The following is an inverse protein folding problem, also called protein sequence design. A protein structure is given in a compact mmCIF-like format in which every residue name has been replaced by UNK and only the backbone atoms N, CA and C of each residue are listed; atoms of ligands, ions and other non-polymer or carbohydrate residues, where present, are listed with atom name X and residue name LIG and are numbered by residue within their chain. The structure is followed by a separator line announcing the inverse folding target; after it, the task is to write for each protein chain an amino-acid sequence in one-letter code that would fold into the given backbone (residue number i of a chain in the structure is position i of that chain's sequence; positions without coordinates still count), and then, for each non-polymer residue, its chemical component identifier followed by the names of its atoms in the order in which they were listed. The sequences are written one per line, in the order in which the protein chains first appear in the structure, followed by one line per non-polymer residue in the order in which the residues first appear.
data_IF_628050996910
#
_entry.id   IF_628050996910
#
_cell.length_a   1.000
_cell.length_b   1.000
_cell.length_c   1.000
_cell.angle_alpha   90.00
_cell.angle_beta   90.00
_cell.angle_gamma   90.00
#
_symmetry.space_group_name_H-M   'P 1'
#
loop_
_entity.id
_entity.type
_entity.pdbx_description
1 polymer ?
#
# COMPACT_ATOMS: atom_id res chain seq x y z
N UNK A 1 -15.46 -5.56 14.39
CA UNK A 1 -14.21 -4.54 13.23
C UNK A 1 -14.75 -4.98 11.80
N UNK A 2 -14.90 -4.25 10.59
CA UNK A 2 -15.12 -4.62 9.54
C UNK A 2 -14.07 -4.07 9.20
N UNK A 3 -13.89 -5.18 7.56
CA UNK A 3 -12.73 -5.05 6.56
C UNK A 3 -13.39 -5.01 5.41
N UNK A 4 -12.72 -4.33 4.50
CA UNK A 4 -12.77 -3.94 2.78
C UNK A 4 -11.99 -4.70 2.12
N UNK A 5 -11.98 -5.04 1.00
CA UNK A 5 -10.81 -5.78 -0.07
C UNK A 5 -11.32 -5.24 -0.77
N UNK A 6 -10.18 -3.75 -1.11
CA UNK A 6 -9.65 -3.31 -2.34
C UNK A 6 -8.51 -3.79 -3.40
N UNK A 7 -9.16 -4.78 -5.08
CA UNK A 7 -8.38 -5.09 -5.79
C UNK A 7 -8.08 -4.14 -6.97
N UNK A 8 -6.97 -3.83 -6.91
CA UNK A 8 -5.84 -3.19 -8.23
C UNK A 8 -5.21 -4.47 -9.00
N UNK A 9 -5.96 -3.76 -10.17
CA UNK A 9 -5.00 -4.73 -11.58
C UNK A 9 -4.43 -3.40 -12.47
N UNK A 10 -3.14 -3.95 -12.45
CA UNK A 10 -2.24 -2.91 -13.49
C UNK A 10 -1.16 -3.66 -14.04
N UNK A 11 -0.56 -3.30 -15.20
CA UNK A 11 -0.07 -3.97 -15.90
C UNK A 11 1.88 -4.14 -15.20
N UNK A 12 1.77 -3.03 -14.29
CA UNK A 12 3.50 -3.43 -13.24
C UNK A 12 3.01 -2.48 -12.46
N UNK A 13 3.91 -2.87 -11.00
CA UNK A 13 3.84 -1.69 -9.95
C UNK A 13 5.27 -1.22 -9.59
N UNK A 14 5.11 0.75 -9.88
CA UNK A 14 6.75 0.51 -9.12
C UNK A 14 6.66 0.55 -7.64
N UNK A 15 7.85 0.77 -6.95
CA UNK A 15 7.53 0.03 -5.13
C UNK A 15 7.11 1.13 -4.50
N UNK A 16 6.25 0.70 -3.53
CA UNK A 16 5.40 1.62 -3.11
C UNK A 16 3.84 1.78 -3.66
N UNK A 17 3.95 1.87 -4.61
CA UNK A 17 2.98 2.36 -5.65
C UNK A 17 1.46 2.23 -5.32
N UNK A 18 1.17 0.85 -4.79
CA UNK A 18 0.11 0.65 -4.69
C UNK A 18 0.01 1.23 -2.76
N UNK A 19 0.91 1.03 -2.19
CA UNK A 19 0.32 1.60 -0.80
C UNK A 19 0.17 3.31 -1.03
N UNK A 20 0.61 3.84 -1.67
CA UNK A 20 0.74 5.06 -1.68
C UNK A 20 -0.38 5.64 -2.57
N UNK A 21 -1.70 5.02 -3.60
CA UNK A 21 -2.51 4.94 -3.82
C UNK A 21 -3.74 5.07 -2.95
N UNK A 22 -3.38 3.72 -2.20
CA UNK A 22 -4.50 3.69 -1.23
C UNK A 22 -4.57 4.78 -0.21
N UNK A 23 -3.23 5.06 0.44
CA UNK A 23 -2.87 5.79 1.27
C UNK A 23 -3.30 7.60 0.68
N UNK A 24 -3.28 7.76 -0.04
CA UNK A 24 -3.94 9.14 -0.52
C UNK A 24 -5.49 8.95 -0.88
N UNK A 25 -6.20 7.99 -1.61
CA UNK A 25 -7.56 7.43 -1.09
C UNK A 25 -8.48 7.57 0.09
N UNK A 26 -7.63 7.08 1.14
CA UNK A 26 -8.12 7.17 2.81
C UNK A 26 -7.52 8.70 2.87
N UNK A 27 -6.60 9.00 2.39
CA UNK A 27 -6.46 10.73 3.22
C UNK A 27 -7.84 11.50 2.86
N UNK A 28 -8.11 11.50 1.39
CA UNK A 28 -9.05 12.24 0.51
C UNK A 28 -10.28 12.22 1.47
N UNK A 29 -10.73 10.90 1.63
CA UNK A 29 -12.18 10.11 2.17
C UNK A 29 -12.20 10.50 3.77
N UNK A 30 -11.06 10.93 4.37
CA UNK A 30 -11.37 11.24 5.72
C UNK A 30 -10.90 12.99 5.89
N UNK A 31 -11.05 14.07 4.65
CA UNK A 31 -10.63 15.26 4.59
C UNK A 31 -9.25 15.97 5.00
N UNK A 32 -8.64 15.13 4.90
CA UNK A 32 -6.93 15.55 4.76
C UNK A 32 -6.81 16.48 4.18
N UNK A 33 -7.32 15.90 2.62
CA UNK A 33 -6.59 17.08 1.61
C UNK A 33 -7.89 16.81 0.78
N UNK A 34 -8.00 17.71 -0.38
CA UNK A 34 -9.11 17.70 -1.43
C UNK A 34 -8.96 16.82 -2.71
N UNK A 35 -9.70 16.29 -3.49
CA UNK A 35 -9.12 15.30 -4.56
C UNK A 35 -8.46 16.00 -5.97
N UNK A 36 -8.24 17.37 -5.77
CA UNK A 36 -7.19 17.86 -6.39
C UNK A 36 -5.82 17.70 -6.36
N UNK A 37 -5.34 17.11 -4.93
CA UNK A 37 -4.05 16.16 -4.92
C UNK A 37 -3.99 15.24 -5.99
N UNK A 38 -5.18 14.26 -6.30
CA UNK A 38 -4.66 13.55 -7.71
C UNK A 38 -4.23 14.18 -9.04
N UNK A 39 -4.86 14.96 -9.25
CA UNK A 39 -4.04 15.71 -10.28
C UNK A 39 -3.04 16.23 -9.82
N UNK A 40 -2.20 16.65 -9.20
CA UNK A 40 -0.72 17.27 -8.42
C UNK A 40 0.02 16.44 -8.46
N UNK A 41 -0.32 15.22 -7.92
CA UNK A 41 0.84 13.98 -7.99
C UNK A 41 0.95 13.17 -9.22
N UNK A 42 0.49 13.78 -10.49
CA UNK A 42 0.96 13.40 -11.13
C UNK A 42 2.09 14.68 -12.15
N UNK A 43 1.62 15.75 -11.52
CA UNK A 43 3.29 16.94 -11.81
C UNK A 43 4.22 16.48 -11.70
N UNK A 44 5.03 17.49 -12.08
CA UNK A 44 6.90 17.06 -12.04
C UNK A 44 7.11 17.08 -10.33
N UNK A 45 6.40 17.89 -9.97
CA UNK A 45 6.56 17.87 -7.93
C UNK A 45 6.08 17.01 -7.18
N UNK A 46 7.33 16.83 -6.36
CA UNK A 46 7.28 15.21 -5.67
C UNK A 46 6.43 15.70 -4.49
N UNK A 47 5.14 14.98 -4.27
CA UNK A 47 4.21 15.42 -3.29
C UNK A 47 4.56 14.41 -2.33
N UNK A 48 4.13 15.08 -1.40
CA UNK A 48 4.24 14.05 0.50
C UNK A 48 2.54 13.40 0.31
N UNK A 49 2.77 11.97 0.21
CA UNK A 49 1.36 11.36 -0.11
C UNK A 49 1.89 9.74 0.97
N UNK A 50 1.18 9.53 2.02
CA UNK A 50 1.19 8.57 3.17
C UNK A 50 1.11 7.36 2.50
N UNK A 51 1.85 6.78 3.56
CA UNK A 51 2.34 5.25 2.63
C UNK A 51 1.44 4.20 3.45
N UNK A 52 0.20 3.63 3.13
CA UNK A 52 -0.70 2.67 3.63
C UNK A 52 0.33 1.77 4.42
N UNK A 53 0.21 0.85 5.23
CA UNK A 53 0.80 -0.34 6.13
C UNK A 53 0.71 -1.79 4.65
N UNK A 54 1.35 -2.33 5.20
CA UNK A 54 2.06 -3.51 4.25
C UNK A 54 1.37 -4.60 4.54
N UNK A 55 0.69 -4.86 6.04
CA UNK A 55 0.24 -6.24 6.25
C UNK A 55 -0.87 -6.35 5.82
N UNK A 56 -1.92 -5.93 4.92
CA UNK A 56 -3.43 -6.61 4.23
C UNK A 56 -2.50 -6.30 2.82
N UNK A 57 -1.59 -5.76 2.22
CA UNK A 57 -1.32 -5.62 0.84
C UNK A 57 -0.65 -7.18 0.44
N UNK A 58 -1.81 -7.98 -0.45
CA UNK A 58 -1.27 -9.35 -1.08
C UNK A 58 -1.56 -9.39 -2.35
N UNK A 59 -0.66 -10.22 -2.84
CA UNK A 59 -0.59 -10.43 -4.46
C UNK A 59 -1.92 -11.57 -4.82
N UNK A 60 -2.79 -11.16 -5.32
CA UNK A 60 -3.74 -12.23 -5.81
C UNK A 60 -3.49 -12.90 -7.36
N UNK A 61 -3.20 -12.21 -8.21
CA UNK A 61 -3.34 -12.85 -9.24
C UNK A 61 -1.64 -12.09 -10.06
N UNK A 62 -0.97 -13.33 -10.37
CA UNK A 62 -0.50 -12.75 -12.56
C UNK A 62 -1.07 -13.27 -13.35
N UNK A 63 -0.97 -12.44 -14.16
CA UNK A 63 -1.85 -12.52 -15.48
C UNK A 63 -1.04 -12.83 -16.49
N UNK A 64 -0.98 -13.94 -17.42
CA UNK A 64 -0.22 -14.01 -18.22
C UNK A 64 -1.05 -14.52 -20.07
N UNK A 65 -2.31 -13.28 -19.76
CA UNK A 65 -3.06 -13.37 -20.74
C UNK A 65 -2.48 -13.09 -22.16
N UNK A 66 -1.91 -11.52 -22.22
CA UNK A 66 -0.88 -11.31 -23.33
C UNK A 66 0.42 -12.31 -24.22
N UNK A 67 0.86 -13.07 -22.52
CA UNK A 67 1.61 -14.26 -23.10
C UNK A 67 0.78 -15.30 -24.01
N UNK A 68 -0.28 -16.13 -23.33
CA UNK A 68 -0.93 -16.54 -23.79
C UNK A 68 -1.37 -16.60 -25.26
N UNK A 69 -1.92 -15.33 -25.26
CA UNK A 69 -2.54 -14.77 -26.84
C UNK A 69 -1.08 -14.62 -27.74
N UNK A 70 0.23 -14.32 -27.78
CA UNK A 70 0.91 -14.44 -28.43
C UNK A 70 2.03 -15.26 -28.21
N UNK A 71 2.14 -16.71 -27.76
CA UNK A 71 2.44 -17.70 -27.61
C UNK A 71 2.17 -18.85 -27.60
N UNK A 72 1.36 -19.07 -26.87
CA UNK A 72 0.61 -20.40 -26.66
C UNK A 72 -0.33 -21.08 -27.54
N UNK A 73 -0.10 -20.54 -28.75
CA UNK A 73 -0.68 -21.37 -29.89
C UNK A 73 0.59 -21.36 -31.16
N UNK A 74 1.84 -21.27 -30.82
CA UNK A 74 2.85 -21.32 -32.08
C UNK A 74 3.39 -22.80 -32.32
N UNK A 75 3.41 -23.76 -31.68
CA UNK A 75 3.26 -25.54 -31.36
C UNK A 75 4.80 -25.31 -30.75
N UNK A 76 5.05 -24.52 -30.11
CA UNK A 76 6.61 -24.52 -29.22
C UNK A 76 6.66 -23.73 -27.82
N UNK A 77 5.58 -23.39 -27.38
CA UNK A 77 5.22 -22.52 -26.17
C UNK A 77 3.68 -23.12 -25.78
N UNK A 78 3.91 -23.64 -24.36
CA UNK A 78 2.68 -23.64 -23.88
C UNK A 78 1.90 -22.99 -22.90
N UNK A 79 0.70 -22.57 -22.98
CA UNK A 79 -0.31 -21.44 -21.99
C UNK A 79 -0.06 -21.66 -20.87
N UNK A 80 0.04 -20.96 -20.00
CA UNK A 80 0.03 -20.55 -18.98
C UNK A 80 -1.09 -20.50 -18.06
N UNK A 81 -1.90 -21.65 -17.49
CA UNK A 81 -3.25 -21.26 -16.92
C UNK A 81 -3.27 -22.13 -15.13
N UNK A 82 -3.86 -21.52 -14.22
CA UNK A 82 -3.95 -21.60 -13.09
C UNK A 82 -5.20 -21.98 -12.68
N UNK A 83 -5.69 -22.13 -13.94
CA UNK A 83 -7.65 -22.36 -13.61
C UNK A 83 -7.94 -23.04 -12.41
N UNK A 84 -7.11 -24.51 -12.77
CA UNK A 84 -7.53 -25.93 -11.97
C UNK A 84 -7.17 -26.10 -10.39
N UNK A 85 -6.40 -24.76 -9.97
CA UNK A 85 -5.78 -24.36 -8.31
C UNK A 85 -7.01 -23.26 -7.77
N UNK A 86 -7.97 -23.25 -8.36
CA UNK A 86 -8.74 -22.24 -8.25
C UNK A 86 -9.42 -22.06 -6.33
N UNK A 87 -9.59 -23.12 -6.52
CA UNK A 87 -10.36 -23.78 -4.84
C UNK A 87 -8.85 -24.20 -3.71
N UNK A 88 -8.08 -24.45 -4.27
CA UNK A 88 -6.59 -24.25 -3.50
C UNK A 88 -6.23 -22.81 -3.47
N UNK A 89 -6.22 -21.76 -4.25
CA UNK A 89 -5.30 -20.51 -3.85
C UNK A 89 -7.22 -19.90 -3.01
N UNK A 90 -7.74 -20.29 -3.53
CA UNK A 90 -9.37 -19.66 -2.56
C UNK A 90 -8.82 -20.48 -1.10
N UNK A 91 -8.74 -21.13 -0.70
CA UNK A 91 -8.82 -22.22 0.37
C UNK A 91 -7.70 -21.20 0.90
N UNK A 92 -6.80 -21.25 0.69
CA UNK A 92 -5.35 -20.94 1.29
C UNK A 92 -5.59 -19.38 1.37
N UNK A 93 -6.16 -18.41 1.09
CA UNK A 93 -6.31 -17.31 1.06
C UNK A 93 -7.42 -17.45 2.42
N UNK A 94 -8.47 -17.81 2.39
CA UNK A 94 -9.71 -17.69 3.63
C UNK A 94 -9.06 -18.69 4.77
N UNK A 95 -8.14 -19.82 4.53
CA UNK A 95 -7.62 -20.13 5.86
C UNK A 95 -6.09 -19.89 6.41
N UNK A 96 -5.33 -19.06 5.75
CA UNK A 96 -4.38 -18.67 6.18
C UNK A 96 -3.67 -17.28 6.10
N UNK A 97 -4.38 -16.54 4.82
CA UNK A 97 -3.73 -14.99 4.99
C UNK A 97 -4.89 -14.06 4.82
N UNK A 98 -5.98 -14.02 5.17
CA UNK A 98 -6.97 -13.44 5.54
C UNK A 98 -6.89 -13.36 7.43
N UNK A 99 -6.93 -14.81 7.58
CA UNK A 99 -6.75 -14.74 9.14
C UNK A 99 -5.71 -14.04 10.39
N UNK A 100 -4.55 -14.28 9.46
CA UNK A 100 -3.35 -13.81 9.70
C UNK A 100 -3.24 -11.73 9.96
N UNK A 101 -4.16 -11.75 8.83
CA UNK A 101 -3.89 -9.98 8.68
C UNK A 101 -5.43 -9.98 9.63
N UNK A 102 -6.21 -10.12 9.85
CA UNK A 102 -7.19 -9.97 10.95
C UNK A 102 -6.58 -10.18 11.78
N UNK A 103 -5.93 -11.12 12.35
CA UNK A 103 -5.79 -10.92 13.70
C UNK A 103 -4.36 -10.43 14.11
N UNK A 104 -3.02 -10.32 13.29
CA UNK A 104 -2.06 -8.90 13.34
C UNK A 104 -2.75 -7.31 13.61
N UNK A 105 -4.14 -7.54 12.90
CA UNK A 105 -4.56 -6.03 13.27
C UNK A 105 -5.47 -5.71 14.34
N UNK A 106 -5.70 -7.03 14.69
CA UNK A 106 -7.07 -7.16 16.31
C UNK A 106 -5.70 -6.95 16.96
N UNK A 107 -4.90 -7.42 16.99
CA UNK A 107 -3.08 -7.26 18.05
C UNK A 107 -2.76 -5.82 18.29
N UNK A 108 -2.26 -6.02 16.97
CA UNK A 108 -1.31 -4.53 16.65
C UNK A 108 -1.61 -3.37 16.39
N UNK A 109 -3.04 -3.31 15.76
CA UNK A 109 -3.74 -2.10 15.49
C UNK A 109 -3.07 -1.21 14.49
N UNK A 110 -2.13 -2.24 13.51
CA UNK A 110 -1.18 -1.23 12.50
C UNK A 110 -1.96 -0.05 11.43
N UNK A 111 -3.45 -0.74 10.96
CA UNK A 111 -4.00 0.91 10.30
C UNK A 111 -4.20 1.60 11.30
N UNK A 112 -4.54 1.46 12.31
CA UNK A 112 -5.13 2.86 13.40
C UNK A 112 -3.91 3.62 13.98
N UNK A 113 -2.35 2.85 13.60
CA UNK A 113 -1.28 3.44 14.64
C UNK A 113 -1.17 4.34 13.06
N UNK A 114 -1.12 3.51 12.27
CA UNK A 114 -0.95 4.94 10.99
C UNK A 114 -1.96 5.38 10.68
N UNK A 115 -3.13 5.41 10.71
CA UNK A 115 -4.45 6.25 10.51
C UNK A 115 -3.93 7.67 11.59
N UNK A 116 -3.38 7.47 12.58
CA UNK A 116 -2.59 8.11 14.01
C UNK A 116 -2.01 9.44 13.23
N UNK A 117 -1.45 8.79 11.96
CA UNK A 117 0.46 9.70 11.42
C UNK A 117 -0.37 10.56 10.43
N UNK A 118 -1.50 10.52 9.91
CA UNK A 118 -2.17 11.18 8.65
C UNK A 118 -1.97 12.93 8.84
N UNK A 119 -2.33 13.16 10.27
CA UNK A 119 -2.00 14.36 10.41
C UNK A 119 -0.50 15.04 10.16
N UNK A 120 0.00 14.21 9.93
CA UNK A 120 1.59 14.62 10.33
C UNK A 120 1.97 14.91 8.42
N UNK A 121 1.48 14.38 7.55
CA UNK A 121 1.28 14.53 6.19
C UNK A 121 1.17 15.87 5.58
N UNK A 122 1.59 17.03 4.63
CA UNK A 122 1.68 17.99 3.97
C UNK A 122 0.92 17.69 3.13
N UNK A 123 0.81 17.23 2.89
CA UNK A 123 0.51 16.94 0.32
C UNK A 123 0.66 17.82 0.19
N UNK A 124 2.18 18.86 0.47
CA UNK A 124 2.27 19.16 -0.67
C UNK A 124 3.70 18.71 -0.84
N UNK A 125 4.15 19.86 -1.91
CA UNK A 125 5.62 19.58 -2.35
C UNK A 125 6.76 19.46 -1.27
N UNK A 126 7.88 18.22 -1.22
CA UNK A 126 8.50 17.48 -0.42
C UNK A 126 9.47 18.41 -0.68
N UNK A 127 9.55 19.59 -0.11
CA UNK A 127 10.79 20.08 0.57
C UNK A 127 12.09 19.09 1.30
N UNK A 128 12.87 19.23 0.86
CA UNK A 128 14.23 17.68 0.91
C UNK A 128 14.88 18.34 2.38
N UNK A 129 15.10 19.53 2.31
CA UNK A 129 15.79 20.52 3.55
C UNK A 129 14.86 20.45 5.45
N UNK A 130 13.13 20.38 4.74
CA UNK A 130 12.24 20.42 5.97
C UNK A 130 12.50 19.00 6.64
N UNK A 131 12.47 17.74 5.80
CA UNK A 131 12.60 16.41 6.46
C UNK A 131 13.99 15.91 7.29
N UNK A 132 15.27 16.90 6.58
CA UNK A 132 15.90 16.22 7.24
C UNK A 132 16.43 17.12 8.76
N UNK A 133 15.66 18.47 8.77
CA UNK A 133 15.72 19.27 10.18
C UNK A 133 14.58 18.51 11.03
N UNK A 134 13.45 17.96 10.73
CA UNK A 134 12.72 17.34 11.38
C UNK A 134 13.12 16.05 11.95
N UNK A 135 13.64 15.14 11.29
CA UNK A 135 14.65 13.71 11.65
C UNK A 135 15.60 13.97 12.40
N UNK A 136 16.24 15.44 12.08
CA UNK A 136 17.65 15.89 12.82
C UNK A 136 16.89 16.56 14.36
N UNK A 137 15.84 16.86 14.52
CA UNK A 137 14.92 17.49 15.76
C UNK A 137 14.62 16.00 16.29
N UNK A 138 14.14 15.30 15.69
CA UNK A 138 13.46 14.08 16.50
C UNK A 138 14.48 13.33 16.64
N UNK A 139 15.61 13.14 16.31
CA UNK A 139 17.02 12.65 16.73
C UNK A 139 17.59 13.24 18.41
N UNK A 140 17.73 14.16 18.37
CA UNK A 140 18.05 15.12 19.34
C UNK A 140 17.06 15.35 20.24
N UNK A 141 15.81 14.97 20.08
CA UNK A 141 14.53 14.73 21.22
C UNK A 141 14.90 13.49 21.94
N UNK A 142 15.09 12.23 21.19
CA UNK A 142 15.39 11.06 21.61
C UNK A 142 16.50 10.73 22.25
N UNK A 143 18.25 11.61 21.81
CA UNK A 143 18.99 11.78 22.80
C UNK A 143 18.97 12.74 23.93
N UNK A 144 17.79 13.05 24.49
CA UNK A 144 17.76 14.42 25.61
C UNK A 144 16.83 13.61 26.79
N UNK A 145 16.86 11.88 26.47
CA UNK A 145 15.93 11.70 27.62
C UNK A 145 14.54 11.43 27.77
N UNK A 146 13.85 12.10 26.82
CA UNK A 146 12.07 12.37 27.21
C UNK A 146 11.55 10.98 26.52
N UNK A 147 11.65 10.29 27.26
CA UNK A 147 10.33 8.70 26.94
C UNK A 147 9.02 9.04 27.28
N UNK A 148 8.54 9.04 25.46
CA UNK A 148 7.50 9.01 25.73
C UNK A 148 7.26 8.00 24.24
N UNK A 149 7.30 6.51 24.99
CA UNK A 149 7.09 5.22 24.21
C UNK A 149 5.95 5.02 25.43
N UNK A 150 4.74 4.72 25.49
CA UNK A 150 3.45 4.54 24.25
C UNK A 150 2.46 5.37 25.16
#
# INVERSE_FOLDING_TARGET
MEFIVARIKGQSFMLHQIRKMIGLAISIMRGFVDQDVIKRSFSIDRIDIPMAPGLGLMLEEVHYEQYNKKYGGDGIHEPIVWDEFNDEIYDFKNKFIYPEIVATELNESSMLQWLNTLHIHTFDIRNHDERQKQRIRLNDLVNLGCIIVA
#
